data_IF_860422254102
#
_entry.id   IF_860422254102
#
_cell.length_a   1.000
_cell.length_b   1.000
_cell.length_c   1.000
_cell.angle_alpha   90.00
_cell.angle_beta   90.00
_cell.angle_gamma   90.00
#
_symmetry.space_group_name_H-M   'P 1'
#
loop_
_entity.id
_entity.type
_entity.pdbx_description
1 polymer ?
#
# COMPACT_ATOMS: atom_id res chain seq x y z
N UNK A 1 -4.85 -18.94 -23.64
CA UNK A 1 -4.10 -18.61 -22.43
C UNK A 1 -3.21 -17.57 -22.85
N UNK A 2 -3.31 -16.47 -22.10
CA UNK A 2 -2.24 -15.62 -22.09
C UNK A 2 -1.33 -15.87 -21.42
N UNK A 3 0.23 -16.19 -22.12
CA UNK A 3 1.43 -16.41 -21.24
C UNK A 3 2.07 -15.28 -20.36
N UNK A 4 2.43 -15.58 -19.25
CA UNK A 4 2.99 -14.60 -18.54
C UNK A 4 4.58 -14.17 -19.66
N UNK A 5 4.29 -13.19 -20.35
CA UNK A 5 5.74 -13.11 -21.23
C UNK A 5 6.03 -11.66 -20.60
N UNK A 6 7.32 -11.02 -21.13
CA UNK A 6 8.12 -9.80 -20.81
C UNK A 6 7.09 -8.56 -21.62
N UNK A 7 7.16 -9.29 -23.28
CA UNK A 7 5.74 -8.78 -23.97
C UNK A 7 4.86 -8.27 -23.31
N UNK A 8 3.77 -9.40 -22.81
CA UNK A 8 2.67 -8.98 -22.05
C UNK A 8 3.35 -7.82 -21.17
N UNK A 9 3.87 -8.14 -20.28
CA UNK A 9 4.19 -7.43 -19.46
C UNK A 9 4.60 -5.46 -19.47
N UNK A 10 5.55 -5.77 -20.96
CA UNK A 10 5.89 -4.41 -21.67
C UNK A 10 4.58 -3.98 -22.33
N UNK A 11 3.57 -4.49 -22.62
CA UNK A 11 1.77 -3.70 -23.10
C UNK A 11 1.20 -3.05 -21.85
N UNK A 12 1.30 -3.12 -20.70
CA UNK A 12 1.04 -2.33 -19.49
C UNK A 12 1.74 -0.92 -19.96
N UNK A 13 0.22 0.65 -20.64
CA UNK A 13 1.44 1.90 -20.52
C UNK A 13 1.72 2.64 -19.76
N UNK A 14 2.66 2.49 -19.05
CA UNK A 14 3.49 3.47 -18.28
C UNK A 14 3.36 4.80 -18.47
N UNK A 15 3.30 6.02 -16.87
CA UNK A 15 3.82 7.06 -17.50
C UNK A 15 4.86 7.51 -17.34
N UNK A 16 5.76 7.26 -18.14
CA UNK A 16 7.38 7.15 -18.62
C UNK A 16 8.16 6.01 -17.94
N UNK A 17 8.31 5.22 -18.83
CA UNK A 17 9.41 4.01 -18.46
C UNK A 17 10.69 4.66 -18.91
N UNK A 18 11.64 4.36 -18.36
CA UNK A 18 13.30 4.58 -18.66
C UNK A 18 14.07 3.07 -18.72
N UNK A 19 15.35 3.45 -19.90
CA UNK A 19 15.97 1.96 -19.98
C UNK A 19 16.26 1.35 -19.12
N UNK A 20 16.63 1.50 -17.69
CA UNK A 20 17.04 1.31 -16.74
C UNK A 20 15.80 -0.22 -16.24
N UNK A 21 14.81 0.00 -16.18
CA UNK A 21 13.50 -1.30 -16.23
C UNK A 21 13.57 -1.87 -17.03
N UNK A 22 14.05 -1.84 -18.34
CA UNK A 22 14.10 -3.23 -19.55
C UNK A 22 15.32 -3.81 -19.48
N UNK A 23 16.50 -3.01 -18.98
CA UNK A 23 17.62 -4.16 -18.69
C UNK A 23 17.20 -4.57 -17.00
N UNK A 24 16.54 -4.47 -16.16
CA UNK A 24 16.46 -5.67 -14.92
C UNK A 24 15.68 -6.56 -14.95
N UNK A 25 14.10 -6.07 -16.06
CA UNK A 25 13.55 -7.17 -16.43
C UNK A 25 14.16 -8.53 -17.30
N UNK A 26 14.94 -8.09 -18.31
CA UNK A 26 15.71 -8.99 -18.86
C UNK A 26 16.86 -9.80 -18.25
N UNK A 27 17.38 -9.50 -16.91
CA UNK A 27 17.96 -9.91 -16.06
C UNK A 27 17.01 -11.07 -15.32
N UNK A 28 16.27 -10.93 -14.92
CA UNK A 28 14.92 -11.47 -13.88
C UNK A 28 13.98 -12.10 -14.73
N UNK A 29 14.12 -12.77 -16.19
CA UNK A 29 13.48 -13.50 -17.06
C UNK A 29 12.93 -14.40 -16.57
N UNK A 30 13.59 -15.60 -16.15
CA UNK A 30 13.18 -16.50 -15.41
C UNK A 30 12.31 -16.47 -14.08
N UNK A 31 12.10 -15.40 -13.41
CA UNK A 31 11.12 -14.95 -12.27
C UNK A 31 10.08 -14.44 -13.08
N UNK A 32 9.89 -14.03 -14.14
CA UNK A 32 8.82 -13.42 -14.72
C UNK A 32 7.85 -14.38 -15.73
N UNK A 33 9.04 -15.20 -16.53
CA UNK A 33 8.38 -16.07 -17.23
C UNK A 33 8.04 -17.73 -16.36
N UNK A 34 7.66 -17.46 -14.97
CA UNK A 34 6.77 -18.58 -14.25
C UNK A 34 5.95 -18.78 -14.53
N UNK A 35 5.07 -19.74 -15.29
CA UNK A 35 3.83 -20.05 -15.11
C UNK A 35 2.88 -20.49 -14.02
N UNK A 36 3.80 -21.01 -12.88
CA UNK A 36 2.66 -20.62 -12.00
C UNK A 36 2.59 -19.20 -11.12
N UNK A 37 3.29 -18.21 -11.72
CA UNK A 37 2.54 -16.87 -11.49
C UNK A 37 1.89 -16.22 -12.48
N UNK A 38 0.63 -15.89 -12.11
CA UNK A 38 0.23 -14.86 -12.98
C UNK A 38 0.44 -13.17 -12.62
N UNK A 39 0.85 -12.34 -13.42
CA UNK A 39 1.30 -11.34 -13.04
C UNK A 39 0.12 -10.28 -13.46
N UNK A 40 -0.47 -9.60 -12.52
CA UNK A 40 -1.54 -8.46 -12.86
C UNK A 40 -0.99 -7.11 -12.17
N UNK A 41 -2.03 -5.78 -13.33
CA UNK A 41 -1.60 -4.58 -12.64
C UNK A 41 -2.16 -4.03 -11.32
N UNK A 42 -1.38 -3.34 -10.85
CA UNK A 42 -1.36 -2.81 -9.39
C UNK A 42 -2.88 -2.27 -9.37
N UNK A 43 -3.57 -1.50 -10.07
CA UNK A 43 -4.73 -0.84 -10.37
C UNK A 43 -5.85 -1.80 -10.52
N UNK A 44 -5.27 -3.07 -11.27
CA UNK A 44 -6.48 -4.07 -11.16
C UNK A 44 -6.85 -5.11 -9.87
N UNK A 45 -5.78 -4.76 -9.42
CA UNK A 45 -6.51 -5.29 -7.71
C UNK A 45 -6.42 -4.74 -6.44
N UNK A 46 -6.53 -3.45 -6.85
CA UNK A 46 -6.82 -2.24 -5.95
C UNK A 46 -8.12 -1.96 -5.98
N UNK A 47 -8.88 -1.52 -4.78
CA UNK A 47 -10.18 -0.53 -4.88
C UNK A 47 -10.29 0.87 -4.04
N UNK A 48 -10.76 1.81 -4.53
CA UNK A 48 -11.32 3.17 -3.17
C UNK A 48 -9.66 3.40 -3.12
N UNK A 49 -8.96 3.48 -4.50
CA UNK A 49 -7.56 4.18 -4.19
C UNK A 49 -7.64 5.76 -3.83
N UNK A 50 -7.20 6.10 -2.88
CA UNK A 50 -7.26 7.60 -2.10
C UNK A 50 -6.42 7.29 -1.25
N UNK A 51 -5.98 9.02 -0.81
CA UNK A 51 -5.33 9.34 0.03
C UNK A 51 -5.99 9.42 1.74
N UNK A 52 -5.09 9.34 2.62
CA UNK A 52 -5.84 9.53 4.12
C UNK A 52 -6.45 11.25 4.00
N UNK A 53 -6.85 11.90 4.87
CA UNK A 53 -7.38 13.02 5.09
C UNK A 53 -6.64 14.04 6.20
N UNK A 54 -6.63 15.64 5.46
CA UNK A 54 -5.66 16.54 6.03
C UNK A 54 -6.39 17.10 7.13
N UNK A 55 -6.16 16.43 8.63
CA UNK A 55 -6.76 17.17 9.72
C UNK A 55 -6.40 18.20 9.76
N UNK A 56 -7.97 19.43 10.48
CA UNK A 56 -6.94 20.24 11.50
C UNK A 56 -6.49 20.69 12.91
N UNK A 57 -5.98 21.07 13.08
CA UNK A 57 -5.35 21.05 14.76
C UNK A 57 -6.81 21.14 15.82
N UNK A 58 -8.14 21.61 15.72
CA UNK A 58 -9.21 21.86 16.22
C UNK A 58 -9.96 20.47 16.42
N UNK A 59 -9.39 19.10 15.63
CA UNK A 59 -9.76 17.54 15.77
C UNK A 59 -8.89 16.62 16.58
N UNK A 60 -7.69 17.52 16.95
CA UNK A 60 -6.34 16.95 17.61
C UNK A 60 -7.18 16.79 19.53
N UNK A 61 -7.07 15.77 19.80
CA UNK A 61 -7.14 15.49 21.29
C UNK A 61 -5.84 15.69 22.08
N UNK A 62 -5.70 16.58 23.38
CA UNK A 62 -4.95 16.72 24.19
C UNK A 62 -5.07 15.56 25.14
N UNK A 63 -6.03 14.88 25.14
CA UNK A 63 -6.14 13.20 26.03
C UNK A 63 -6.47 12.37 24.79
N UNK A 64 -5.83 10.83 25.48
CA UNK A 64 -5.88 9.76 24.73
C UNK A 64 -7.65 9.50 24.47
N UNK A 65 -7.73 9.05 23.51
CA UNK A 65 -9.17 8.77 22.82
C UNK A 65 -8.67 7.19 22.05
N UNK A 66 -9.72 6.51 21.18
CA UNK A 66 -9.88 5.35 20.95
C UNK A 66 -9.55 5.99 19.61
N UNK A 67 -9.24 7.08 18.72
CA UNK A 67 -9.47 7.35 17.60
C UNK A 67 -7.40 7.69 17.32
N UNK A 68 -7.12 7.17 16.34
CA UNK A 68 -5.63 7.40 16.14
C UNK A 68 -5.52 7.75 14.61
N UNK A 69 -4.84 9.23 14.76
CA UNK A 69 -4.44 9.98 13.44
C UNK A 69 -2.64 9.27 13.04
N UNK A 70 -3.10 8.54 12.02
CA UNK A 70 -1.58 8.11 11.59
C UNK A 70 -0.87 8.57 10.38
N UNK A 71 0.09 9.33 10.74
CA UNK A 71 0.92 10.18 10.05
C UNK A 71 2.29 8.99 9.49
N UNK A 72 2.96 9.36 8.54
CA UNK A 72 3.68 9.11 7.63
C UNK A 72 4.91 8.58 8.27
N UNK A 73 5.45 9.30 9.72
CA UNK A 73 6.11 9.08 10.64
C UNK A 73 6.54 7.42 11.23
N UNK A 74 4.83 7.26 11.63
CA UNK A 74 4.57 5.87 12.25
C UNK A 74 4.64 4.99 11.24
N UNK A 75 4.55 5.21 10.44
CA UNK A 75 4.54 3.66 9.06
C UNK A 75 5.86 3.39 8.64
N UNK A 76 6.09 2.18 8.93
CA UNK A 76 7.55 1.57 8.33
C UNK A 76 7.24 0.48 7.91
N UNK A 77 8.11 -0.42 6.77
CA UNK A 77 7.79 -1.55 6.34
C UNK A 77 8.13 -2.92 7.23
N UNK A 78 8.19 -2.18 8.87
CA UNK A 78 8.17 -3.34 9.89
C UNK A 78 6.97 -3.70 10.65
N UNK A 79 6.29 -2.32 10.67
CA UNK A 79 5.24 -1.63 11.31
C UNK A 79 4.88 -0.25 11.70
N UNK A 80 4.01 -0.70 12.08
CA UNK A 80 3.46 1.11 13.55
C UNK A 80 4.76 1.18 14.35
N UNK A 81 5.01 2.51 14.37
CA UNK A 81 6.18 2.90 15.58
C UNK A 81 4.90 3.75 16.38
N UNK A 82 6.05 3.57 17.49
CA UNK A 82 5.31 4.82 18.36
C UNK A 82 6.08 5.83 18.85
N UNK A 83 5.44 7.02 17.73
CA UNK A 83 5.87 8.40 17.03
C UNK A 83 4.92 8.94 17.21
N UNK A 84 5.19 9.93 18.55
CA UNK A 84 4.42 11.17 17.38
C UNK A 84 3.06 11.15 17.68
N UNK A 85 2.61 9.78 18.46
CA UNK A 85 0.90 9.58 18.17
C UNK A 85 -0.08 10.69 18.58
N UNK A 86 -0.68 11.01 18.10
CA UNK A 86 -2.11 12.06 17.87
C UNK A 86 -3.20 11.35 17.93
N UNK A 87 -3.92 12.06 18.85
CA UNK A 87 -5.89 11.23 19.25
C UNK A 87 -6.09 12.69 18.55
N UNK A 88 -7.29 11.91 18.22
CA UNK A 88 -8.60 12.49 17.33
C UNK A 88 -9.81 12.60 18.21
N UNK A 89 -11.17 13.86 18.34
CA UNK A 89 -11.83 14.20 19.00
C UNK A 89 -12.81 13.20 17.85
N UNK A 90 -14.10 12.67 18.67
CA UNK A 90 -14.71 12.24 18.14
C UNK A 90 -15.50 12.66 17.39
N UNK A 91 -15.40 14.29 17.18
CA UNK A 91 -15.94 15.24 16.31
C UNK A 91 -15.51 14.88 14.28
N UNK A 92 -14.25 14.49 14.79
CA UNK A 92 -13.56 14.07 13.01
C UNK A 92 -14.28 12.92 12.45
N UNK A 93 -15.25 12.49 12.98
CA UNK A 93 -16.32 11.49 12.39
C UNK A 93 -17.68 12.43 11.36
N UNK A 94 -17.63 13.58 11.40
CA UNK A 94 -18.74 14.10 11.23
C UNK A 94 -17.93 15.03 9.80
N UNK A 95 -16.48 15.19 9.57
CA UNK A 95 -15.92 15.43 8.45
C UNK A 95 -16.08 14.44 7.38
N UNK A 96 -16.19 15.44 6.32
CA UNK A 96 -16.71 15.26 4.67
C UNK A 96 -15.51 14.46 4.12
N UNK A 97 -15.45 13.19 3.80
CA UNK A 97 -13.97 12.32 3.31
C UNK A 97 -13.49 11.58 4.76
N UNK A 98 -13.99 11.65 6.01
CA UNK A 98 -13.86 10.52 7.19
C UNK A 98 -13.78 9.24 6.37
N UNK A 99 -13.33 8.55 6.68
CA UNK A 99 -12.85 7.16 6.71
C UNK A 99 -11.97 6.29 7.71
N UNK A 100 -12.62 5.10 8.21
CA UNK A 100 -11.66 4.25 9.21
C UNK A 100 -10.85 3.93 8.36
N UNK A 101 -9.71 3.03 8.58
CA UNK A 101 -8.89 1.92 7.96
C UNK A 101 -9.39 0.89 8.38
N UNK A 102 -9.52 -0.27 7.66
CA UNK A 102 -10.45 -1.55 7.49
C UNK A 102 -8.94 -2.26 7.14
N UNK A 103 -9.03 -4.03 7.93
CA UNK A 103 -8.19 -4.84 7.52
C UNK A 103 -8.41 -4.92 6.15
N UNK A 104 -7.01 -5.73 5.94
CA UNK A 104 -6.46 -5.88 4.56
C UNK A 104 -6.84 -4.85 3.74
N UNK A 105 -6.33 -3.38 4.38
CA UNK A 105 -6.04 -2.35 3.57
C UNK A 105 -4.42 -2.04 3.38
N UNK A 106 -3.90 -1.92 2.14
CA UNK A 106 -2.57 -1.26 1.72
C UNK A 106 -2.84 0.31 2.14
N UNK A 107 -1.31 0.41 3.22
CA UNK A 107 -1.03 2.02 3.46
C UNK A 107 0.33 2.40 2.28
N UNK A 108 0.37 3.06 1.78
CA UNK A 108 1.74 3.33 0.79
C UNK A 108 2.08 5.25 1.69
N UNK A 109 3.36 5.47 1.77
CA UNK A 109 3.51 6.88 2.46
C UNK A 109 4.11 7.59 0.86
N UNK A 110 3.10 8.82 1.05
CA UNK A 110 3.77 9.77 -0.22
C UNK A 110 4.50 10.59 0.11
N UNK A 111 4.82 10.51 1.62
CA UNK A 111 5.93 11.63 1.79
C UNK A 111 6.80 11.91 3.03
N UNK A 112 7.96 12.31 3.32
CA UNK A 112 9.22 11.66 4.50
C UNK A 112 10.06 11.06 3.67
N UNK A 113 9.58 9.40 3.83
CA UNK A 113 9.68 8.28 3.24
C UNK A 113 9.29 7.48 2.22
N UNK A 114 9.23 8.03 0.97
CA UNK A 114 8.30 7.73 -0.19
C UNK A 114 8.54 6.58 -0.69
N UNK A 115 7.62 5.34 -0.68
CA UNK A 115 6.92 4.57 -0.87
C UNK A 115 7.93 2.97 -0.27
N UNK A 116 7.14 3.75 1.49
CA UNK A 116 7.26 2.61 2.31
C UNK A 116 5.79 2.01 2.36
N UNK A 117 5.49 0.61 1.94
CA UNK A 117 3.91 -0.08 2.41
C UNK A 117 3.85 -0.37 3.33
N UNK A 118 2.73 -0.60 4.41
CA UNK A 118 2.04 -1.57 4.83
C UNK A 118 1.08 -1.86 5.19
N UNK A 119 0.37 -3.62 5.04
CA UNK A 119 -0.62 -3.81 5.38
C UNK A 119 -1.20 -3.53 6.87
N UNK A 120 -2.71 -3.44 6.74
CA UNK A 120 -3.59 -3.13 7.96
C UNK A 120 -3.42 -4.55 8.33
N UNK A 121 -3.09 -5.94 7.69
CA UNK A 121 -3.16 -6.91 9.11
C UNK A 121 -1.87 -7.22 9.26
N UNK A 122 -0.94 -6.16 9.65
CA UNK A 122 0.16 -5.80 10.06
C UNK A 122 -0.21 -6.25 11.61
N UNK A 123 0.40 -7.29 12.68
CA UNK A 123 0.19 -6.92 14.20
C UNK A 123 0.19 -5.96 15.01
N UNK A 124 0.93 -4.72 14.55
CA UNK A 124 0.76 -3.70 14.51
C UNK A 124 -0.53 -2.92 15.26
N UNK A 125 -1.33 -3.19 14.03
CA UNK A 125 -2.70 -2.71 14.03
C UNK A 125 -3.60 -3.48 15.23
N UNK A 126 -4.12 -2.62 16.42
CA UNK A 126 -4.98 -3.00 17.12
C UNK A 126 -6.49 -2.55 16.64
N UNK A 127 -7.17 -3.39 15.72
CA UNK A 127 -8.15 -3.15 15.81
C UNK A 127 -9.54 -3.14 16.70
N UNK A 128 -9.47 -4.16 17.85
CA UNK A 128 -10.34 -3.90 19.00
C UNK A 128 -9.87 -2.78 19.63
N UNK A 129 -9.05 -2.08 19.76
CA UNK A 129 -8.99 -0.79 21.18
C UNK A 129 -8.89 0.41 20.06
N UNK A 130 -8.57 0.13 18.69
CA UNK A 130 -8.30 1.78 17.97
C UNK A 130 -9.03 1.47 16.80
N UNK A 131 -9.48 3.03 16.58
CA UNK A 131 -9.60 3.54 15.24
C UNK A 131 -8.69 4.22 14.40
N UNK A 132 -8.39 3.61 13.35
CA UNK A 132 -7.12 4.53 12.77
C UNK A 132 -7.60 5.26 11.61
N UNK A 133 -6.94 6.65 11.22
CA UNK A 133 -7.56 7.51 10.75
C UNK A 133 -5.98 7.75 9.72
N UNK A 134 -5.71 7.35 8.09
CA UNK A 134 -4.92 8.12 8.03
C UNK A 134 -4.71 9.05 7.54
N UNK A 135 -3.75 9.95 7.52
CA UNK A 135 -3.28 11.48 6.72
C UNK A 135 -3.39 11.30 5.82
N UNK A 136 -3.59 12.72 5.09
CA UNK A 136 -3.38 12.82 3.71
C UNK A 136 -2.04 12.50 2.92
N UNK A 137 -0.95 12.63 3.44
CA UNK A 137 0.33 12.07 2.87
C UNK A 137 0.24 10.55 2.91
N UNK A 138 -0.66 9.59 3.54
CA UNK A 138 -0.71 8.23 3.18
C UNK A 138 -1.68 7.64 2.48
N UNK A 139 -1.29 6.81 1.02
CA UNK A 139 -2.42 6.45 0.39
C UNK A 139 -2.76 5.30 0.69
N UNK A 140 -4.13 4.83 1.02
CA UNK A 140 -5.02 3.51 1.32
C UNK A 140 -5.86 3.39 -0.05
N UNK A 141 -5.67 1.88 0.14
CA UNK A 141 -6.24 1.42 -0.78
C UNK A 141 -6.77 -0.12 -0.05
N UNK A 142 -8.07 -0.87 -0.90
CA UNK A 142 -8.77 -1.47 0.03
C UNK A 142 -7.64 -2.72 -1.26
N UNK A 143 -8.04 -4.44 -1.01
CA UNK A 143 -7.10 -5.06 -1.84
C UNK A 143 -8.53 -5.86 -2.15
N UNK A 144 -8.80 -6.66 -3.45
CA UNK A 144 -9.58 -7.10 -3.92
C UNK A 144 -9.80 -8.42 -3.50
N UNK A 145 -10.59 -9.56 -3.41
CA UNK A 145 -10.85 -10.41 -3.10
C UNK A 145 -9.94 -11.72 -3.67
N UNK A 146 -8.99 -12.21 -2.95
CA UNK A 146 -8.55 -13.27 -4.09
C UNK A 146 -6.58 -12.83 -3.76
N UNK A 147 -6.38 -11.53 -3.41
CA UNK A 147 -5.24 -10.93 -3.32
C UNK A 147 -5.31 -10.61 -1.86
N UNK A 148 -3.55 -10.36 -1.63
CA UNK A 148 -3.41 -10.21 -0.07
C UNK A 148 -2.60 -8.60 0.06
N UNK A 149 -3.46 -7.98 1.10
CA UNK A 149 -2.37 -6.71 1.30
C UNK A 149 -1.08 -7.28 2.08
N UNK A 150 -0.57 -8.39 2.07
CA UNK A 150 0.17 -8.50 2.88
C UNK A 150 1.33 -9.09 1.75
N UNK A 151 1.51 -9.18 0.88
CA UNK A 151 1.85 -9.21 -0.21
C UNK A 151 2.17 -8.70 -1.51
N UNK A 152 1.43 -7.82 -0.84
CA UNK A 152 1.35 -6.23 -2.03
C UNK A 152 2.23 -5.82 -1.24
N UNK A 153 2.14 -4.77 0.09
CA UNK A 153 3.26 -4.20 0.99
C UNK A 153 4.84 -4.86 0.92
N UNK A 154 4.81 -6.30 1.30
CA UNK A 154 6.04 -6.40 0.86
C UNK A 154 6.35 -6.51 -0.50
N UNK A 155 5.64 -6.71 -1.53
CA UNK A 155 6.52 -6.28 -3.00
C UNK A 155 6.57 -4.79 -3.39
N UNK A 156 5.99 -4.27 -2.53
CA UNK A 156 6.32 -2.80 -2.40
C UNK A 156 7.30 -2.09 -1.81
N UNK A 157 7.83 -2.90 -1.00
CA UNK A 157 9.01 -2.81 -0.11
C UNK A 157 9.73 -3.30 -0.55
N UNK A 158 9.68 -4.38 -1.05
CA UNK A 158 11.53 -5.25 -1.60
C UNK A 158 12.18 -3.61 -2.10
N UNK A 159 13.92 -3.75 -1.80
CA UNK A 159 14.59 -2.79 -2.26
C UNK A 159 14.43 -2.25 -3.69
N UNK A 160 14.47 -3.23 -4.68
CA UNK A 160 14.41 -2.96 -6.32
C UNK A 160 13.17 -2.39 -6.52
N UNK A 161 11.65 -2.72 -5.83
CA UNK A 161 10.82 -1.55 -5.91
C UNK A 161 10.51 -0.55 -5.59
N UNK A 162 11.38 -0.13 -4.53
CA UNK A 162 11.08 0.74 -3.74
C UNK A 162 12.37 1.63 -4.55
N UNK A 163 13.40 1.33 -4.91
CA UNK A 163 14.29 1.92 -6.16
C UNK A 163 13.31 2.83 -7.18
N UNK A 164 12.88 1.95 -7.84
CA UNK A 164 12.11 2.29 -8.86
C UNK A 164 10.73 3.27 -7.93
N UNK A 165 9.78 2.89 -7.33
CA UNK A 165 8.87 3.77 -6.78
C UNK A 165 9.52 5.43 -6.30
N UNK A 166 10.47 5.50 -5.58
CA UNK A 166 11.27 7.10 -5.40
C UNK A 166 11.65 7.61 -6.75
N UNK A 167 11.52 6.96 -8.09
CA UNK A 167 11.19 7.59 -9.55
C UNK A 167 10.42 7.39 -10.37
N UNK A 168 9.41 6.33 -10.12
CA UNK A 168 8.67 6.22 -11.17
C UNK A 168 6.99 5.82 -9.99
N UNK A 169 6.15 5.76 -10.38
CA UNK A 169 4.51 5.25 -10.65
C UNK A 169 4.57 3.65 -11.01
N UNK A 170 3.87 2.59 -10.35
CA UNK A 170 3.43 1.86 -10.44
C UNK A 170 4.11 0.10 -10.16
N UNK A 171 3.70 -0.58 -9.41
CA UNK A 171 4.28 -1.70 -8.79
C UNK A 171 3.27 -3.50 -9.16
N UNK A 172 3.39 -4.11 -9.78
CA UNK A 172 2.32 -5.23 -10.00
C UNK A 172 1.96 -6.04 -9.06
N UNK A 173 1.52 -7.09 -8.67
CA UNK A 173 0.73 -7.97 -7.92
C UNK A 173 0.65 -9.54 -8.19
N UNK A 174 1.48 -9.80 -7.22
CA UNK A 174 0.99 -11.41 -7.22
C UNK A 174 -0.61 -11.86 -6.68
N UNK A 175 -0.84 -12.76 -7.48
CA UNK A 175 -1.90 -13.56 -7.10
C UNK A 175 -1.12 -14.99 -6.06
N UNK A 176 -1.96 -15.53 -5.31
CA UNK A 176 -1.37 -16.79 -5.20
C UNK A 176 -2.89 -17.49 -5.41
N UNK A 177 -2.44 -18.59 -6.20
CA UNK A 177 -3.80 -19.73 -7.19
C UNK A 177 -3.88 -20.52 -5.49
N UNK A 178 -4.99 -20.73 -5.41
CA UNK A 178 -5.88 -21.93 -4.12
C UNK A 178 -5.17 -23.25 -4.94
N UNK A 179 -4.47 -24.15 -3.87
CA UNK A 179 -4.11 -25.19 -4.74
C UNK A 179 -4.95 -26.15 -4.85
N UNK A 180 -5.19 -27.13 -5.99
CA UNK A 180 -6.11 -27.55 -6.50
C UNK A 180 -6.29 -28.91 -5.51
N UNK A 181 -7.49 -29.15 -5.01
CA UNK A 181 -7.53 -30.43 -3.96
C UNK A 181 -7.06 -31.52 -4.76
#
# INVERSE_FOLDING_TARGET
MEKNSVNYLASFSPIRCDTHFKRNINVAESFFSNEKITWVALGSVLEGVRNGMNIKTDFYSMEETDTLDLSVSQIKEYGLIDKNQNYLTDEVKDLSGYFDLEPDMVLITRSGTIGVALSTNHPSFNFDEYVYVASGFVITAKVKDGFSANAIAGYINFLTCRNILQQWRWVLVRRISPSPP
#
